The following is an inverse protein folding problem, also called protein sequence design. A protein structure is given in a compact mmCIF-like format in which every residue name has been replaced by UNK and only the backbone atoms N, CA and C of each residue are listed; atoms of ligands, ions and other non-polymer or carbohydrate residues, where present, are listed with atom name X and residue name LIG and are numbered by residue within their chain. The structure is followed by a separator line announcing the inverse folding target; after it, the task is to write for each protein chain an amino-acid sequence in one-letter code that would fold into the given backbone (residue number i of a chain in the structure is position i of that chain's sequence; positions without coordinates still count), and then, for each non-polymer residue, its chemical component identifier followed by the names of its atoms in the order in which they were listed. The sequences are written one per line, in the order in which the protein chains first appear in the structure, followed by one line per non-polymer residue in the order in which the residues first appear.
data_IF_391311914950
#
_entry.id   IF_391311914950
#
_cell.length_a   1.000
_cell.length_b   1.000
_cell.length_c   1.000
_cell.angle_alpha   90.00
_cell.angle_beta   90.00
_cell.angle_gamma   90.00
#
_symmetry.space_group_name_H-M   'P 1'
#
loop_
_entity.id
_entity.type
_entity.pdbx_description
1 polymer ?
#
# COMPACT_ATOMS: atom_id res chain seq x y z
N UNK A 1 11.26 -57.27 2.88
CA UNK A 1 11.06 -56.11 3.21
C UNK A 1 10.42 -55.57 4.42
N UNK A 2 10.41 -55.63 5.75
CA UNK A 2 9.38 -54.95 6.62
C UNK A 2 9.31 -53.56 6.88
N UNK A 3 8.04 -53.04 6.63
CA UNK A 3 7.73 -51.91 6.48
C UNK A 3 7.07 -51.96 8.17
N UNK A 4 8.27 -50.54 8.56
CA UNK A 4 7.89 -50.11 10.21
C UNK A 4 6.96 -49.16 9.90
N UNK A 5 5.69 -49.13 10.09
CA UNK A 5 4.83 -48.56 10.95
C UNK A 5 5.30 -47.06 11.46
N UNK A 6 4.62 -46.37 10.70
CA UNK A 6 5.17 -44.67 11.80
C UNK A 6 4.13 -44.41 12.72
N UNK A 7 5.06 -45.18 13.97
CA UNK A 7 4.11 -44.76 15.30
C UNK A 7 3.74 -43.56 15.97
N UNK A 8 2.42 -43.09 15.45
CA UNK A 8 2.05 -41.59 16.38
C UNK A 8 2.34 -41.94 17.70
N UNK A 9 3.21 -41.24 18.33
CA UNK A 9 3.24 -41.31 19.91
C UNK A 9 2.29 -40.35 20.20
N UNK A 10 1.49 -40.79 20.53
CA UNK A 10 0.10 -39.79 22.16
C UNK A 10 0.81 -39.77 23.16
N UNK A 11 1.60 -38.41 23.48
CA UNK A 11 2.08 -38.19 24.85
C UNK A 11 0.66 -37.62 25.43
N UNK A 12 0.73 -38.19 26.33
CA UNK A 12 -0.53 -37.91 27.93
C UNK A 12 0.13 -36.59 28.16
N UNK A 13 -0.16 -35.45 27.58
CA UNK A 13 -0.14 -34.25 27.91
C UNK A 13 -0.21 -33.85 29.16
N UNK A 14 -0.06 -33.82 30.24
CA UNK A 14 -0.80 -33.35 31.48
C UNK A 14 -0.68 -32.09 31.43
N UNK A 15 -2.29 -31.36 31.50
CA UNK A 15 -2.53 -30.35 31.12
C UNK A 15 -2.62 -29.36 31.98
N UNK A 16 -2.75 -29.96 33.06
CA UNK A 16 -2.52 -29.02 34.26
C UNK A 16 -1.20 -28.91 34.55
N UNK A 17 0.22 -29.26 34.64
CA UNK A 17 1.77 -28.84 34.75
C UNK A 17 1.68 -28.00 33.51
N UNK A 18 1.34 -28.09 32.44
CA UNK A 18 1.63 -27.89 30.99
C UNK A 18 1.37 -25.95 31.74
N UNK A 19 0.20 -25.71 31.84
CA UNK A 19 -0.58 -24.85 31.81
C UNK A 19 -0.17 -24.06 33.24
N UNK A 20 0.72 -24.35 34.29
CA UNK A 20 1.26 -24.17 35.11
C UNK A 20 2.67 -23.49 34.45
N UNK A 21 3.46 -24.00 34.43
CA UNK A 21 4.52 -24.01 33.57
C UNK A 21 4.67 -22.46 32.34
N UNK A 22 3.66 -22.86 31.57
CA UNK A 22 3.24 -21.51 31.01
C UNK A 22 3.01 -20.12 31.45
N UNK A 23 2.14 -20.29 32.55
CA UNK A 23 1.77 -19.18 33.41
C UNK A 23 3.08 -18.76 34.21
N UNK A 24 4.03 -19.80 34.72
CA UNK A 24 5.18 -19.43 35.59
C UNK A 24 6.23 -18.22 33.98
N UNK A 25 5.91 -19.09 32.83
CA UNK A 25 6.91 -18.47 31.82
C UNK A 25 6.63 -17.20 31.42
N UNK A 26 5.22 -16.74 31.36
CA UNK A 26 4.33 -15.58 30.66
C UNK A 26 4.71 -14.56 32.03
N UNK A 27 4.93 -15.14 33.23
CA UNK A 27 5.03 -14.07 34.41
C UNK A 27 6.93 -13.25 34.60
N UNK A 28 7.16 -14.32 33.97
CA UNK A 28 8.66 -14.25 34.43
C UNK A 28 8.90 -13.48 33.04
N UNK A 29 8.36 -13.38 31.80
CA UNK A 29 8.91 -12.58 30.85
C UNK A 29 8.17 -10.85 30.83
N UNK A 30 7.05 -10.94 31.44
CA UNK A 30 6.41 -9.73 31.99
C UNK A 30 7.74 -8.79 33.26
N UNK A 31 8.10 -9.91 34.10
CA UNK A 31 8.72 -9.30 34.49
C UNK A 31 10.29 -8.31 34.48
N UNK A 32 10.82 -9.29 33.01
CA UNK A 32 12.24 -9.00 32.61
C UNK A 32 11.89 -8.17 31.65
N UNK A 33 10.68 -8.15 30.85
CA UNK A 33 10.12 -6.97 29.54
C UNK A 33 9.30 -6.01 29.69
N UNK A 34 8.38 -6.10 30.73
CA UNK A 34 7.29 -5.13 31.03
C UNK A 34 5.89 -5.98 31.20
N UNK A 35 5.25 -5.21 31.32
CA UNK A 35 3.63 -5.54 31.04
C UNK A 35 3.20 -5.82 29.71
N UNK A 36 2.83 -6.48 28.92
CA UNK A 36 2.41 -6.36 28.26
C UNK A 36 3.53 -6.81 26.75
N UNK A 37 4.16 -7.30 27.16
CA UNK A 37 5.59 -7.85 26.41
C UNK A 37 4.56 -9.37 26.00
N UNK A 38 3.53 -10.13 26.69
CA UNK A 38 3.16 -11.29 25.94
C UNK A 38 1.47 -10.82 26.11
N UNK A 39 0.84 -11.40 25.44
CA UNK A 39 -0.50 -11.44 25.51
C UNK A 39 -1.37 -12.46 24.59
N UNK A 40 -2.23 -13.17 25.18
CA UNK A 40 -3.53 -14.15 24.82
C UNK A 40 -4.26 -13.11 23.53
N UNK A 41 -4.29 -13.74 22.30
CA UNK A 41 -5.00 -12.96 21.50
C UNK A 41 -6.62 -13.31 21.72
N UNK A 42 -6.76 -14.61 22.75
CA UNK A 42 -7.87 -14.97 22.68
C UNK A 42 -8.88 -14.63 23.76
N UNK A 43 -8.36 -13.42 24.67
CA UNK A 43 -8.94 -13.21 25.95
C UNK A 43 -9.49 -11.84 25.90
N UNK A 44 -9.03 -11.08 25.05
CA UNK A 44 -9.62 -9.76 24.58
C UNK A 44 -10.70 -10.11 23.27
N UNK A 45 -12.02 -10.22 23.80
CA UNK A 45 -13.37 -10.28 23.09
C UNK A 45 -13.24 -9.29 21.67
N UNK A 46 -12.50 -8.42 21.80
CA UNK A 46 -12.75 -7.01 21.15
C UNK A 46 -11.80 -7.11 19.83
N UNK A 47 -11.61 -7.99 18.36
CA UNK A 47 -10.65 -7.52 17.42
C UNK A 47 -10.21 -6.15 17.25
N UNK A 48 -8.89 -6.21 17.37
CA UNK A 48 -7.94 -5.20 17.31
C UNK A 48 -8.60 -4.28 15.69
N UNK A 49 -9.60 -3.86 16.18
CA UNK A 49 -9.52 -3.02 14.46
C UNK A 49 -8.40 -2.26 14.41
N UNK A 50 -7.94 -2.48 13.03
CA UNK A 50 -6.84 -1.88 12.23
C UNK A 50 -7.62 -0.51 11.94
N UNK A 51 -6.96 0.78 12.59
CA UNK A 51 -7.50 2.16 11.88
C UNK A 51 -6.89 2.21 10.64
N UNK A 52 -7.50 2.96 10.02
CA UNK A 52 -6.74 2.95 8.25
C UNK A 52 -7.30 4.74 8.12
N UNK A 53 -6.45 5.04 7.15
CA UNK A 53 -6.29 6.32 6.51
C UNK A 53 -6.96 5.90 4.78
N UNK A 54 -8.06 6.92 4.91
CA UNK A 54 -8.81 7.08 3.13
C UNK A 54 -7.14 7.04 2.31
N UNK A 55 -7.38 6.35 1.18
CA UNK A 55 -6.80 7.03 -0.08
C UNK A 55 -7.19 8.08 -0.98
N UNK A 56 -8.78 8.23 -0.53
CA UNK A 56 -9.56 9.23 -1.43
C UNK A 56 -9.82 8.75 -2.61
N UNK A 57 -9.99 7.24 -3.33
CA UNK A 57 -10.55 6.79 -4.07
C UNK A 57 -11.42 5.52 -2.84
N UNK A 58 -12.65 5.71 -3.00
CA UNK A 58 -13.79 4.76 -2.37
C UNK A 58 -14.07 3.32 -3.04
N UNK A 59 -13.22 3.36 -4.12
CA UNK A 59 -13.14 1.58 -4.77
C UNK A 59 -12.08 1.19 -4.34
N UNK A 60 -10.54 2.13 -4.03
CA UNK A 60 -9.45 1.17 -3.67
C UNK A 60 -9.84 0.79 -1.97
N UNK A 61 -10.29 2.10 -1.51
CA UNK A 61 -10.63 2.03 0.27
C UNK A 61 -11.65 0.65 0.28
N UNK A 62 -12.66 0.27 -0.01
CA UNK A 62 -13.47 -1.05 -0.47
C UNK A 62 -12.62 -2.23 -0.75
N UNK A 63 -11.83 -1.95 -1.90
CA UNK A 63 -10.51 -2.99 -2.13
C UNK A 63 -9.66 -3.48 -0.60
N UNK A 64 -9.00 -2.30 -0.27
CA UNK A 64 -8.25 -2.83 0.96
C UNK A 64 -9.07 -3.22 2.30
N UNK A 65 -10.15 -3.57 2.49
CA UNK A 65 -10.79 -4.32 3.06
C UNK A 65 -11.02 -3.40 4.51
N UNK A 66 -10.66 -2.81 4.51
CA UNK A 66 -10.67 -1.74 5.91
C UNK A 66 -10.53 -0.24 5.52
N UNK A 67 -11.06 -0.23 4.85
CA UNK A 67 -11.60 1.32 4.51
C UNK A 67 -10.30 2.21 4.06
N UNK A 68 -9.33 1.91 3.95
CA UNK A 68 -8.18 2.62 3.76
C UNK A 68 -6.80 1.66 3.74
N UNK A 69 -5.80 2.97 3.85
CA UNK A 69 -4.41 2.35 4.14
C UNK A 69 -3.81 1.68 5.99
N UNK A 70 -3.73 0.95 6.68
CA UNK A 70 -3.80 0.61 7.58
C UNK A 70 -2.58 1.55 8.09
N UNK A 71 -3.01 1.60 9.81
CA UNK A 71 -2.19 2.82 10.37
C UNK A 71 -0.93 2.06 10.92
N UNK A 72 0.20 2.67 11.66
CA UNK A 72 1.31 1.67 11.95
C UNK A 72 1.95 0.88 11.05
N UNK A 73 1.80 1.09 9.49
CA UNK A 73 2.66 0.32 8.68
C UNK A 73 3.08 0.88 7.67
N UNK A 74 4.18 0.16 6.90
CA UNK A 74 4.57 -0.28 5.46
C UNK A 74 4.09 0.22 4.66
N UNK A 75 3.82 1.25 3.42
CA UNK A 75 3.01 0.70 2.51
C UNK A 75 4.12 0.98 1.32
N UNK A 76 4.18 0.14 0.04
CA UNK A 76 4.74 0.39 -0.98
C UNK A 76 4.33 0.79 -2.04
N UNK A 77 3.67 1.88 -2.71
CA UNK A 77 2.90 2.35 -3.92
C UNK A 77 4.49 2.01 -5.50
N UNK A 78 4.05 1.57 -6.16
CA UNK A 78 4.66 1.45 -7.21
C UNK A 78 3.96 0.70 -8.88
N UNK A 79 5.11 1.54 -9.58
CA UNK A 79 4.27 1.73 -10.60
C UNK A 79 5.10 2.16 -11.89
N UNK A 80 4.78 2.28 -13.19
CA UNK A 80 5.24 3.02 -14.28
C UNK A 80 5.41 4.64 -14.03
N UNK A 81 6.85 5.16 -15.14
CA UNK A 81 6.19 7.06 -14.77
C UNK A 81 4.90 7.27 -15.14
N UNK A 82 4.65 8.53 -14.47
CA UNK A 82 3.37 9.23 -14.89
C UNK A 82 1.72 8.15 -14.81
N UNK A 83 2.13 7.05 -13.61
CA UNK A 83 1.32 6.16 -13.72
C UNK A 83 0.57 6.61 -12.37
N UNK A 84 0.88 7.88 -11.91
CA UNK A 84 -0.22 8.93 -10.79
C UNK A 84 -0.29 8.05 -9.46
N UNK A 85 1.01 7.57 -8.82
CA UNK A 85 1.79 6.83 -7.58
C UNK A 85 1.49 8.52 -6.87
N UNK A 86 2.41 9.52 -7.49
CA UNK A 86 2.52 10.53 -6.22
C UNK A 86 0.93 11.62 -5.84
N UNK A 87 0.12 10.97 -6.73
CA UNK A 87 -1.44 11.70 -7.01
C UNK A 87 -1.92 11.07 -6.03
N UNK A 88 -1.65 9.82 -5.99
CA UNK A 88 -2.36 9.05 -4.87
C UNK A 88 -2.07 8.84 -3.17
N UNK A 89 -0.29 9.23 -3.12
CA UNK A 89 -0.22 9.27 -1.81
C UNK A 89 -0.35 10.79 -1.76
N UNK A 90 -0.40 11.76 -2.20
CA UNK A 90 -0.74 13.20 -2.22
C UNK A 90 -2.70 13.03 -1.64
N UNK A 91 -3.54 12.41 -2.21
CA UNK A 91 -4.37 12.12 -1.58
C UNK A 91 -4.82 11.46 -0.71
N UNK A 92 -3.87 10.40 0.31
CA UNK A 92 -3.87 10.25 1.21
C UNK A 92 -3.29 11.08 2.15
N UNK A 93 -2.19 11.83 1.96
CA UNK A 93 -2.07 12.90 2.69
C UNK A 93 -3.47 13.89 3.29
N UNK A 94 -3.87 14.23 1.90
CA UNK A 94 -5.11 15.26 1.96
C UNK A 94 -6.19 14.51 3.12
N UNK A 95 -6.77 13.40 2.65
CA UNK A 95 -7.87 12.98 3.41
C UNK A 95 -7.04 12.73 5.13
N UNK A 96 -5.81 12.46 5.24
CA UNK A 96 -5.41 12.39 6.83
C UNK A 96 -5.48 13.58 7.44
N UNK A 97 -5.12 14.96 6.80
CA UNK A 97 -5.21 16.33 6.98
C UNK A 97 -6.20 17.06 7.73
N UNK A 98 -7.88 16.47 6.55
CA UNK A 98 -8.79 16.06 6.76
C UNK A 98 -9.72 16.01 8.09
N UNK A 99 -8.94 15.01 8.91
CA UNK A 99 -9.19 14.44 9.92
C UNK A 99 -8.03 14.96 10.78
N UNK A 100 -7.74 16.10 10.62
CA UNK A 100 -6.07 16.69 11.72
C UNK A 100 -5.72 16.02 12.08
N UNK A 101 -5.30 15.51 11.26
CA UNK A 101 -3.78 14.05 11.08
C UNK A 101 -2.80 15.18 10.56
N UNK A 102 -1.08 14.92 11.31
CA UNK A 102 -0.19 15.85 10.68
C UNK A 102 0.94 15.09 9.79
N UNK A 103 1.20 15.58 9.04
CA UNK A 103 2.04 14.86 7.36
C UNK A 103 2.76 15.43 7.83
N UNK A 104 4.25 14.46 6.99
CA UNK A 104 5.13 14.42 6.01
C UNK A 104 5.54 13.88 4.96
N UNK A 105 6.31 15.05 3.96
CA UNK A 105 6.53 14.17 2.69
C UNK A 105 8.18 14.71 2.47
N UNK A 106 9.19 13.40 2.30
CA UNK A 106 10.05 13.81 2.25
C UNK A 106 10.75 13.24 0.27
N UNK A 107 10.80 14.72 -0.53
CA UNK A 107 10.62 14.50 -1.66
C UNK A 107 12.47 14.44 -1.86
N UNK A 108 12.84 13.36 -2.49
CA UNK A 108 14.23 13.09 -2.35
C UNK A 108 14.25 12.87 -4.13
N UNK A 109 13.08 13.42 -4.96
CA UNK A 109 12.99 13.45 -6.29
C UNK A 109 13.11 15.05 -6.72
N UNK A 110 12.94 15.85 -5.26
CA UNK A 110 13.06 17.83 -5.24
C UNK A 110 11.96 17.93 -6.98
N UNK A 111 11.23 17.23 -6.76
CA UNK A 111 9.80 17.26 -8.04
C UNK A 111 7.95 16.95 -7.21
N UNK A 112 8.56 17.79 -5.98
CA UNK A 112 6.64 18.17 -5.61
C UNK A 112 6.51 19.53 -6.05
N UNK A 113 4.83 19.39 -6.73
CA UNK A 113 4.69 20.40 -7.14
C UNK A 113 3.32 21.53 -6.11
N UNK A 114 3.61 22.08 -5.63
CA UNK A 114 3.02 22.72 -4.25
C UNK A 114 1.43 23.33 -4.92
N UNK A 115 1.40 23.41 -6.39
CA UNK A 115 0.35 24.11 -6.59
C UNK A 115 -0.68 22.91 -7.14
N UNK A 116 0.19 21.78 -7.56
CA UNK A 116 -0.52 21.03 -7.84
C UNK A 116 -1.57 19.62 -5.91
N UNK A 117 -0.44 19.83 -5.02
CA UNK A 117 -0.78 19.40 -3.86
C UNK A 117 -1.72 19.95 -3.73
N UNK A 118 -2.18 21.35 -3.69
CA UNK A 118 -2.77 22.39 -3.01
C UNK A 118 -4.10 21.81 -3.68
N UNK A 119 -4.59 21.52 -4.80
CA UNK A 119 -5.65 21.37 -6.13
C UNK A 119 -6.47 20.06 -5.74
N UNK A 120 -5.16 19.40 -4.68
CA UNK A 120 -5.53 18.05 -4.42
C UNK A 120 -6.30 18.06 -3.27
N UNK A 121 -6.03 19.19 -2.54
CA UNK A 121 -6.94 19.31 -1.07
C UNK A 121 -5.78 19.17 -0.06
N UNK A 122 -4.58 19.16 -0.45
CA UNK A 122 -3.82 19.08 0.80
C UNK A 122 -3.09 20.70 1.49
N UNK A 123 -3.18 21.27 2.51
CA UNK A 123 -3.23 21.77 3.20
C UNK A 123 -1.28 22.22 3.42
N UNK A 124 -0.73 22.85 2.57
CA UNK A 124 0.81 23.16 2.35
C UNK A 124 1.44 23.77 4.08
N UNK A 125 0.09 24.46 4.77
CA UNK A 125 0.91 25.40 5.61
C UNK A 125 0.80 24.36 6.84
N UNK A 126 0.16 22.71 6.81
CA UNK A 126 0.55 22.09 7.92
C UNK A 126 1.37 20.95 7.22
N UNK A 127 1.95 21.22 5.97
CA UNK A 127 2.65 20.20 5.72
C UNK A 127 4.08 19.70 5.86
N UNK A 128 4.53 19.02 6.55
CA UNK A 128 6.16 18.97 6.87
C UNK A 128 6.86 18.87 5.48
N UNK A 129 7.53 19.31 4.86
CA UNK A 129 8.70 18.81 3.58
C UNK A 129 9.54 18.49 4.10
N UNK A 130 10.98 17.84 3.60
CA UNK A 130 11.66 17.56 3.67
C UNK A 130 12.24 17.47 2.16
N UNK A 131 13.90 18.19 1.86
CA UNK A 131 14.18 17.58 0.58
C UNK A 131 15.44 17.41 0.75
N UNK A 132 16.05 15.74 1.33
CA UNK A 132 17.17 14.91 1.23
C UNK A 132 18.08 15.00 0.64
N UNK A 133 19.71 15.28 0.39
CA UNK A 133 20.87 15.33 -0.37
C UNK A 133 21.09 13.95 -0.51
N UNK A 134 20.87 12.89 0.58
CA UNK A 134 20.87 11.69 0.57
C UNK A 134 19.87 10.57 1.22
N UNK A 135 20.58 9.55 0.47
CA UNK A 135 19.25 8.10 0.93
C UNK A 135 19.43 7.99 2.70
N UNK A 136 20.35 8.00 2.95
CA UNK A 136 20.54 8.02 4.99
C UNK A 136 20.18 8.83 5.44
N UNK A 137 19.91 10.13 4.75
CA UNK A 137 19.49 11.56 5.07
C UNK A 137 17.96 11.41 5.49
N UNK A 138 17.33 11.29 4.09
CA UNK A 138 16.35 10.90 4.23
C UNK A 138 15.72 9.71 5.05
N UNK A 139 16.15 8.86 5.32
CA UNK A 139 15.89 7.86 6.10
C UNK A 139 15.91 7.93 7.58
N UNK A 140 16.78 8.70 8.09
CA UNK A 140 17.00 9.04 9.20
C UNK A 140 15.79 10.13 9.81
N UNK A 141 15.93 11.22 8.69
CA UNK A 141 14.98 11.99 9.01
C UNK A 141 13.46 11.51 9.17
N UNK A 142 12.78 10.42 8.44
CA UNK A 142 11.93 9.34 8.62
C UNK A 142 11.79 8.96 9.50
N UNK A 143 12.71 8.55 9.93
CA UNK A 143 12.69 7.87 11.32
C UNK A 143 13.15 8.56 12.31
N UNK A 144 13.49 10.03 12.30
CA UNK A 144 12.92 10.48 13.51
C UNK A 144 11.47 11.60 13.84
N UNK A 145 11.34 11.81 12.54
CA UNK A 145 9.39 12.02 12.56
C UNK A 145 8.87 10.93 12.92
N UNK A 146 8.97 9.52 12.63
CA UNK A 146 8.02 8.76 12.95
C UNK A 146 8.43 8.79 14.74
N UNK A 147 9.67 8.56 14.93
CA UNK A 147 9.73 8.49 16.76
C UNK A 147 9.26 9.31 17.53
N UNK A 148 9.00 11.07 17.14
CA UNK A 148 8.49 11.56 17.47
C UNK A 148 6.96 11.30 17.79
N UNK A 149 6.24 10.32 17.43
CA UNK A 149 4.82 10.05 17.93
C UNK A 149 3.79 11.14 16.85
N UNK A 150 4.03 12.05 16.63
CA UNK A 150 3.19 13.80 16.03
C UNK A 150 2.96 13.56 14.81
N UNK A 151 3.12 12.45 14.67
CA UNK A 151 3.49 12.66 12.61
C UNK A 151 2.20 10.94 12.36
N UNK A 152 1.31 11.29 11.87
CA UNK A 152 0.29 10.37 11.18
C UNK A 152 0.42 9.89 9.51
N UNK A 153 1.30 10.23 8.76
CA UNK A 153 1.45 10.16 7.61
C UNK A 153 2.73 10.69 7.13
N UNK A 154 3.85 9.72 6.74
CA UNK A 154 4.70 10.05 6.09
C UNK A 154 4.72 9.19 4.77
N UNK A 155 5.23 9.97 3.50
CA UNK A 155 5.35 9.81 2.27
C UNK A 155 7.18 9.99 1.96
N UNK A 156 7.67 8.92 1.31
CA UNK A 156 8.77 9.14 1.04
C UNK A 156 9.33 9.35 -0.43
N UNK A 157 9.43 10.17 -1.29
CA UNK A 157 9.03 9.84 -2.79
C UNK A 157 10.85 10.30 -3.53
N UNK A 158 11.27 9.62 -4.16
CA UNK A 158 10.74 7.67 -4.41
C UNK A 158 11.64 7.16 -3.87
N UNK A 159 11.94 6.22 -3.48
CA UNK A 159 12.87 5.08 -3.61
C UNK A 159 14.03 4.71 -4.18
N UNK A 160 13.58 5.27 -5.69
CA UNK A 160 14.25 5.25 -6.86
C UNK A 160 15.76 6.38 -6.40
N UNK A 161 15.14 7.51 -5.86
CA UNK A 161 16.11 8.44 -5.66
C UNK A 161 17.02 8.56 -4.50
N UNK A 162 16.96 7.66 -3.58
CA UNK A 162 17.02 7.39 -2.14
C UNK A 162 18.96 6.90 -2.50
N UNK A 163 19.46 7.55 -2.85
CA UNK A 163 21.18 7.56 -3.35
C UNK A 163 22.27 7.73 -2.28
N UNK A 164 22.99 6.61 -1.99
CA UNK A 164 23.80 6.13 -0.72
C UNK A 164 24.68 7.22 -0.59
N UNK A 165 24.96 7.67 0.40
CA UNK A 165 25.95 9.07 0.62
C UNK A 165 27.42 8.42 -0.07
N UNK A 166 27.92 7.43 -0.16
CA UNK A 166 29.31 6.92 -0.91
C UNK A 166 29.14 6.79 -2.39
N UNK A 167 27.83 6.68 -2.64
CA UNK A 167 27.83 7.05 -4.32
C UNK A 167 28.00 8.27 -4.52
N UNK A 168 27.60 8.58 -3.92
CA UNK A 168 27.32 10.69 -4.02
C UNK A 168 28.66 10.52 -4.08
N UNK A 169 29.72 10.41 -3.21
CA UNK A 169 30.92 11.19 -2.83
C UNK A 169 31.82 10.18 -3.80
N UNK A 170 31.88 9.02 -4.44
CA UNK A 170 32.61 8.76 -5.65
C UNK A 170 32.56 9.27 -6.80
N UNK A 171 32.92 8.59 -7.80
CA UNK A 171 33.88 9.06 -8.93
C UNK A 171 32.55 8.31 -9.77
N UNK A 172 32.55 9.74 -10.67
CA UNK A 172 31.89 9.06 -11.94
C UNK A 172 32.03 7.76 -12.53
N UNK A 173 31.37 6.59 -12.86
CA UNK A 173 31.62 5.23 -13.02
C UNK A 173 31.97 4.53 -12.05
N UNK A 174 32.22 4.56 -10.89
CA UNK A 174 32.21 3.71 -9.81
C UNK A 174 31.37 3.11 -9.86
N UNK A 175 31.35 1.77 -9.79
CA UNK A 175 29.80 0.61 -9.70
C UNK A 175 30.19 0.39 -7.99
N UNK A 176 28.64 0.80 -7.37
CA UNK A 176 28.68 0.38 -6.00
C UNK A 176 27.30 -0.60 -5.63
N UNK A 177 27.25 -1.74 -6.35
CA UNK A 177 26.57 -2.54 -6.59
C UNK A 177 25.61 -3.06 -5.20
N UNK A 178 24.34 -3.10 -5.15
CA UNK A 178 23.65 -3.15 -3.61
C UNK A 178 23.76 -2.31 -2.56
N UNK A 179 24.42 -1.59 -2.90
CA UNK A 179 24.42 -0.07 -1.31
C UNK A 179 23.07 0.18 -1.56
N UNK A 180 22.18 0.59 -1.99
CA UNK A 180 21.08 1.13 -1.68
C UNK A 180 20.34 -0.10 -1.12
N UNK A 181 20.05 -1.76 -1.98
CA UNK A 181 18.89 -2.42 -1.09
C UNK A 181 20.03 -2.61 0.04
N UNK A 182 21.22 -2.91 0.78
CA UNK A 182 21.87 -2.78 2.08
C UNK A 182 21.26 -1.87 2.84
N UNK A 183 21.36 -0.02 2.16
CA UNK A 183 20.36 0.96 3.45
C UNK A 183 19.65 0.79 3.33
N UNK A 184 18.31 0.39 2.55
CA UNK A 184 16.60 0.01 2.84
C UNK A 184 16.65 -1.25 3.70
N UNK A 185 17.40 -1.93 3.27
CA UNK A 185 17.15 -3.21 4.48
C UNK A 185 17.46 -3.03 5.77
N UNK A 186 18.85 -2.05 6.27
CA UNK A 186 18.89 -1.51 7.57
C UNK A 186 17.81 -0.50 7.88
N UNK A 187 17.32 0.52 7.00
CA UNK A 187 16.44 1.38 7.65
C UNK A 187 15.18 0.60 7.94
N UNK A 188 14.71 -0.05 6.88
CA UNK A 188 13.08 -0.86 7.03
C UNK A 188 13.16 -1.58 8.45
N UNK A 189 14.36 -2.38 8.72
CA UNK A 189 14.79 -3.24 9.84
C UNK A 189 14.52 -2.31 11.43
N UNK A 190 15.06 -1.19 11.28
CA UNK A 190 14.79 0.29 12.43
C UNK A 190 13.58 0.73 12.23
N UNK A 191 13.23 1.21 11.27
CA UNK A 191 11.89 2.05 11.15
C UNK A 191 10.36 1.16 11.58
N UNK A 192 10.76 -0.23 11.31
CA UNK A 192 9.47 -1.51 11.55
C UNK A 192 8.95 -1.33 12.96
N UNK A 193 9.61 -1.21 13.97
CA UNK A 193 9.30 -1.40 15.27
C UNK A 193 9.10 -0.01 15.68
N UNK A 194 9.48 1.09 15.12
CA UNK A 194 9.49 2.77 15.46
C UNK A 194 7.59 3.30 14.88
N UNK A 195 7.66 2.59 13.71
CA UNK A 195 6.14 2.58 12.71
C UNK A 195 5.17 2.29 13.80
N UNK A 196 5.29 0.86 14.25
CA UNK A 196 4.28 0.00 14.98
C UNK A 196 3.79 0.77 16.37
N UNK A 197 4.81 1.24 17.02
CA UNK A 197 4.39 1.92 17.86
C UNK A 197 3.69 3.20 17.98
N UNK A 198 4.39 4.02 17.01
CA UNK A 198 4.06 5.61 17.02
C UNK A 198 2.60 5.33 15.77
N UNK A 199 2.08 4.17 15.53
CA UNK A 199 0.71 4.41 15.12
C UNK A 199 1.18 5.05 13.63
N UNK A 200 2.32 5.46 12.90
CA UNK A 200 2.44 6.21 11.76
C UNK A 200 2.51 5.21 10.77
N UNK A 201 1.56 6.17 9.47
CA UNK A 201 1.88 5.16 8.44
C UNK A 201 2.38 6.00 7.32
N UNK A 202 3.50 4.49 7.41
CA UNK A 202 5.00 5.17 6.20
C UNK A 202 4.69 4.54 4.86
N UNK A 203 4.72 5.83 3.95
CA UNK A 203 3.96 5.45 2.30
C UNK A 203 5.43 5.59 1.37
N UNK A 204 6.40 4.00 0.99
CA UNK A 204 7.52 4.36 -0.01
C UNK A 204 6.67 4.24 -1.34
N UNK A 205 7.00 5.20 -2.27
CA UNK A 205 6.63 5.76 -3.70
C UNK A 205 8.15 5.27 -4.34
N UNK A 206 7.58 3.82 -4.85
CA UNK A 206 8.55 3.26 -5.95
C UNK A 206 8.78 3.40 -7.15
N UNK A 207 9.68 3.14 -8.28
CA UNK A 207 9.58 2.67 -9.53
C UNK A 207 10.23 1.31 -10.03
N UNK A 208 9.48 1.19 -11.22
CA UNK A 208 9.40 -0.36 -11.93
C UNK A 208 11.02 -0.43 -12.59
N UNK A 209 11.82 -1.27 -12.38
CA UNK A 209 12.79 -1.53 -13.39
C UNK A 209 12.55 -2.97 -14.11
N UNK A 210 13.30 -3.11 -15.45
CA UNK A 210 13.58 -4.40 -15.96
C UNK A 210 14.39 -5.45 -15.62
N UNK A 211 14.72 -6.39 -15.14
CA UNK A 211 15.64 -7.53 -14.90
C UNK A 211 16.47 -7.92 -16.12
N UNK A 212 17.77 -7.34 -16.30
CA UNK A 212 18.46 -7.67 -17.43
C UNK A 212 18.48 -9.66 -17.35
N UNK A 213 18.09 -10.21 -18.81
CA UNK A 213 18.39 -11.50 -18.92
C UNK A 213 17.18 -12.09 -18.84
N UNK A 214 16.18 -11.97 -17.71
CA UNK A 214 15.33 -12.72 -17.71
C UNK A 214 14.14 -13.12 -18.93
N UNK A 215 14.32 -14.30 -19.74
CA UNK A 215 13.80 -14.77 -20.51
C UNK A 215 12.61 -15.36 -20.37
N UNK A 216 11.91 -16.23 -19.15
CA UNK A 216 10.64 -16.20 -18.79
C UNK A 216 10.18 -15.92 -17.89
N UNK A 217 8.72 -15.75 -17.24
CA UNK A 217 8.46 -14.74 -15.74
C UNK A 217 8.80 -13.48 -16.00
N UNK A 218 8.25 -13.02 -14.60
CA UNK A 218 7.97 -11.24 -14.84
C UNK A 218 9.11 -10.52 -14.61
N UNK A 219 9.99 -10.02 -16.02
CA UNK A 219 10.67 -9.04 -15.61
C UNK A 219 11.19 -8.03 -14.94
N UNK A 220 9.95 -7.79 -14.53
CA UNK A 220 9.44 -6.19 -13.47
C UNK A 220 10.13 -6.49 -11.86
N UNK A 221 11.07 -5.56 -11.47
CA UNK A 221 11.27 -5.34 -10.24
C UNK A 221 11.00 -4.39 -9.65
N UNK A 222 11.08 -3.95 -8.81
CA UNK A 222 11.00 -2.74 -7.95
C UNK A 222 12.55 -2.15 -7.45
N UNK A 223 12.87 -0.66 -7.12
CA UNK A 223 14.03 -0.08 -7.16
C UNK A 223 14.63 -0.56 -5.44
N UNK A 224 15.73 -0.41 -5.08
CA UNK A 224 15.75 -0.61 -3.58
C UNK A 224 15.82 -2.04 -2.86
N UNK A 225 16.06 -3.04 -3.93
CA UNK A 225 16.27 -4.62 -3.29
C UNK A 225 14.67 -5.06 -3.06
N UNK A 226 15.12 -6.33 -2.43
CA UNK A 226 13.84 -7.00 -1.60
C UNK A 226 13.25 -6.72 0.00
N UNK A 227 13.94 -5.51 0.29
CA UNK A 227 13.16 -5.49 1.88
C UNK A 227 11.98 -5.07 1.75
N UNK A 228 11.28 -3.74 1.11
CA UNK A 228 10.05 -3.69 1.02
C UNK A 228 9.15 -4.46 0.67
N UNK A 229 9.05 -5.41 -0.18
CA UNK A 229 8.32 -6.64 -0.61
C UNK A 229 8.06 -7.55 0.71
N UNK A 230 9.12 -7.48 1.64
CA UNK A 230 9.30 -8.13 3.11
C UNK A 230 8.41 -7.08 4.14
N UNK A 231 8.90 -5.81 4.15
CA UNK A 231 8.27 -5.18 5.12
C UNK A 231 7.23 -4.78 5.09
N UNK A 232 6.77 -4.49 3.71
CA UNK A 232 5.60 -3.44 3.56
C UNK A 232 4.38 -4.54 3.89
N UNK A 233 3.51 -4.28 4.62
CA UNK A 233 1.88 -4.56 4.67
C UNK A 233 0.39 -4.36 3.69
N UNK A 234 0.67 -3.64 2.80
CA UNK A 234 0.10 -3.47 1.37
C UNK A 234 1.10 -3.20 1.09
N UNK A 235 0.81 -3.52 -0.69
CA UNK A 235 1.76 -3.23 -1.94
C UNK A 235 0.87 -2.82 -3.31
N UNK A 236 0.59 -1.82 -3.62
CA UNK A 236 0.19 -0.88 -4.69
C UNK A 236 0.82 -0.92 -6.16
N UNK A 237 0.07 -1.90 -7.10
CA UNK A 237 1.04 -1.91 -7.94
C UNK A 237 -0.25 -0.76 -9.50
N UNK A 238 0.58 0.57 -9.77
CA UNK A 238 -0.78 1.41 -10.32
C UNK A 238 0.11 1.56 -11.69
N UNK A 239 -1.19 1.59 -12.37
CA UNK A 239 -1.00 1.48 -13.84
C UNK A 239 -1.78 2.22 -14.57
N UNK A 240 -1.30 3.10 -15.66
CA UNK A 240 -2.28 3.95 -16.18
C UNK A 240 -2.69 2.98 -17.54
N UNK A 241 -4.35 3.21 -17.83
CA UNK A 241 -4.63 2.22 -18.81
C UNK A 241 -5.43 2.43 -19.74
N UNK A 242 -5.52 3.75 -19.41
CA UNK A 242 -6.44 4.71 -20.85
C UNK A 242 -6.12 6.14 -20.88
N UNK A 243 -6.24 6.97 -21.64
CA UNK A 243 -6.65 8.41 -21.38
C UNK A 243 -8.43 9.15 -21.01
N UNK A 244 -8.51 9.72 -20.75
CA UNK A 244 -9.58 10.87 -20.74
C UNK A 244 -9.41 11.37 -21.74
N UNK A 245 -10.16 11.81 -22.49
CA UNK A 245 -10.82 13.06 -23.68
C UNK A 245 -11.90 13.61 -23.69
N UNK A 246 -11.63 14.92 -24.03
CA UNK A 246 -13.13 15.68 -24.08
C UNK A 246 -12.45 16.64 -25.11
N UNK A 247 -13.57 16.03 -25.89
CA UNK A 247 -13.50 16.24 -27.79
C UNK A 247 -12.18 15.83 -28.13
N UNK A 248 -10.97 16.57 -28.52
CA UNK A 248 -9.87 16.40 -28.67
C UNK A 248 -8.71 16.55 -28.12
N UNK A 249 -9.02 17.28 -26.38
CA UNK A 249 -7.69 17.44 -25.55
C UNK A 249 -7.85 16.29 -24.07
N UNK A 250 -6.49 15.60 -23.74
CA UNK A 250 -6.48 14.83 -23.14
C UNK A 250 -6.57 15.48 -21.45
N UNK A 251 -7.46 15.16 -21.21
CA UNK A 251 -8.17 15.84 -19.56
C UNK A 251 -7.77 15.58 -18.73
N UNK A 252 -7.24 13.84 -18.52
CA UNK A 252 -7.06 13.22 -17.42
C UNK A 252 -6.84 11.31 -17.81
N UNK A 253 -6.69 10.83 -16.89
CA UNK A 253 -6.00 8.87 -17.34
C UNK A 253 -6.77 8.34 -17.01
N UNK A 254 -7.47 7.56 -17.39
CA UNK A 254 -8.20 6.19 -16.42
C UNK A 254 -6.79 5.23 -15.79
N UNK A 255 -6.89 5.09 -14.33
CA UNK A 255 -5.53 4.15 -13.47
C UNK A 255 -6.36 2.74 -13.36
N UNK A 256 -5.54 2.13 -13.25
CA UNK A 256 -5.53 0.96 -12.30
C UNK A 256 -4.54 1.04 -11.55
N UNK A 257 -5.26 0.63 -10.04
CA UNK A 257 -4.35 -0.01 -9.01
C UNK A 257 -4.77 -1.80 -8.25
N UNK A 258 -3.79 -2.64 -8.71
CA UNK A 258 -3.64 -3.73 -8.52
C UNK A 258 -2.80 -3.70 -6.73
N UNK A 259 -4.14 -4.56 -5.76
CA UNK A 259 -3.43 -4.93 -4.46
C UNK A 259 -2.75 -6.15 -4.71
N UNK A 260 -1.21 -6.07 -4.87
CA UNK A 260 -0.68 -7.57 -5.21
C UNK A 260 0.04 -8.04 -3.64
N UNK A 261 -0.27 -6.80 -2.43
CA UNK A 261 -0.27 -7.33 -1.36
C UNK A 261 -0.46 -7.24 -0.26
N UNK A 262 -1.60 -7.73 0.75
CA UNK A 262 -2.49 -7.19 2.08
C UNK A 262 -2.01 -8.18 2.97
N UNK A 263 -2.12 -7.32 4.35
CA UNK A 263 -1.81 -8.06 5.40
C UNK A 263 -3.19 -8.15 6.55
N UNK A 264 -3.81 -7.38 6.28
CA UNK A 264 -4.97 -6.99 6.81
C UNK A 264 -6.45 -7.26 6.22
N UNK A 265 -6.07 -8.00 4.80
CA UNK A 265 -7.52 -8.35 4.15
C UNK A 265 -7.07 -9.31 2.94
N UNK A 266 -7.87 -9.95 2.22
CA UNK A 266 -7.36 -10.52 1.17
C UNK A 266 -7.17 -9.80 0.14
N UNK A 267 -5.41 -9.68 -0.30
CA UNK A 267 -5.11 -9.75 -1.63
C UNK A 267 -5.88 -9.60 -3.01
N UNK A 268 -5.16 -9.35 -3.90
CA UNK A 268 -5.09 -9.14 -5.43
C UNK A 268 -6.42 -8.87 -6.09
N UNK A 269 -7.24 -7.82 -4.78
CA UNK A 269 -8.08 -7.18 -5.50
C UNK A 269 -7.81 -5.82 -6.49
N UNK A 270 -8.43 -5.50 -7.51
CA UNK A 270 -8.11 -4.39 -8.38
C UNK A 270 -9.16 -3.34 -8.90
N UNK A 271 -8.93 -1.96 -9.02
CA UNK A 271 -9.87 -1.34 -8.97
C UNK A 271 -9.43 -0.34 -10.02
N UNK A 272 -10.11 0.34 -10.56
CA UNK A 272 -10.21 1.52 -11.71
C UNK A 272 -10.76 2.55 -11.32
N UNK A 273 -10.13 3.50 -11.30
CA UNK A 273 -10.52 5.07 -11.45
C UNK A 273 -9.55 6.06 -12.37
N UNK A 274 -10.80 7.11 -12.67
CA UNK A 274 -10.12 8.52 -13.15
C UNK A 274 -9.42 9.12 -12.70
N UNK A 275 -8.34 9.64 -12.95
CA UNK A 275 -7.41 10.92 -12.57
C UNK A 275 -7.75 11.99 -13.38
N UNK A 276 -7.93 13.20 -13.19
CA UNK A 276 -8.02 14.14 -13.66
C UNK A 276 -7.03 14.98 -14.06
N UNK A 277 -6.95 15.43 -15.05
CA UNK A 277 -5.57 16.66 -14.51
C UNK A 277 -5.46 17.64 -13.84
N UNK A 278 -4.98 18.68 -12.99
CA UNK A 278 -5.11 19.35 -12.17
C UNK A 278 -6.65 19.17 -10.74
N UNK A 279 -7.02 18.24 -11.05
CA UNK A 279 -8.05 17.86 -9.94
C UNK A 279 -8.33 16.66 -9.01
N UNK A 280 -7.25 15.82 -10.11
CA UNK A 280 -6.71 14.35 -9.04
C UNK A 280 -7.55 13.43 -9.24
N UNK A 281 -8.15 12.53 -8.70
CA UNK A 281 -9.00 10.99 -8.61
C UNK A 281 -10.44 11.81 -8.21
N UNK A 282 -10.96 11.02 -9.58
CA UNK A 282 -12.41 11.55 -9.75
C UNK A 282 -13.04 11.04 -8.89
N UNK A 283 -13.90 11.76 -7.72
CA UNK A 283 -14.67 11.08 -6.67
C UNK A 283 -16.29 10.62 -7.32
N UNK A 284 -16.41 11.59 -8.05
CA UNK A 284 -18.02 11.84 -8.71
C UNK A 284 -17.76 10.61 -9.53
N UNK A 285 -16.70 10.58 -10.15
CA UNK A 285 -16.79 9.10 -11.45
C UNK A 285 -17.08 8.15 -10.33
N UNK A 286 -16.19 7.98 -9.52
CA UNK A 286 -15.88 6.33 -8.73
C UNK A 286 -17.43 6.35 -7.99
N UNK A 287 -18.11 7.34 -8.03
CA UNK A 287 -19.36 7.02 -7.09
C UNK A 287 -20.34 6.26 -8.08
N UNK A 288 -20.30 7.01 -9.36
CA UNK A 288 -21.50 6.90 -10.37
C UNK A 288 -21.11 5.17 -10.79
N UNK A 289 -19.73 4.72 -10.78
CA UNK A 289 -19.12 3.60 -11.25
C UNK A 289 -19.42 2.62 -9.95
N UNK A 290 -19.49 2.58 -9.15
CA UNK A 290 -19.40 1.92 -7.94
C UNK A 290 -21.13 1.83 -7.35
N UNK A 291 -21.84 2.80 -8.22
CA UNK A 291 -23.24 2.99 -7.44
C UNK A 291 -24.13 1.95 -8.55
N UNK A 292 -23.48 2.27 -9.69
CA UNK A 292 -24.09 0.88 -10.77
C UNK A 292 -23.80 -0.27 -10.48
N UNK A 293 -22.38 -0.70 -9.82
CA UNK A 293 -22.18 -2.17 -9.81
C UNK A 293 -22.65 -2.45 -8.35
N UNK A 294 -23.18 -1.88 -7.24
CA UNK A 294 -24.34 -1.78 -6.18
C UNK A 294 -25.46 -2.02 -6.28
N UNK A 295 -25.71 -1.64 -7.48
CA UNK A 295 -27.34 -1.49 -7.51
C UNK A 295 -27.85 0.01 -7.13
N UNK A 296 -27.37 0.82 -6.40
CA UNK A 296 -27.15 1.89 -5.48
C UNK A 296 -28.29 2.83 -7.06
N UNK A 297 -27.19 2.99 -7.92
CA UNK A 297 -27.67 3.39 -9.23
C UNK A 297 -27.84 3.21 -10.14
N UNK A 298 -29.28 2.89 -10.46
CA UNK A 298 -29.72 2.36 -12.09
C UNK A 298 -29.24 2.98 -13.15
N UNK A 299 -29.02 2.06 -14.17
CA UNK A 299 -28.25 2.57 -15.27
C UNK A 299 -29.73 1.93 -16.52
N UNK A 300 -30.09 2.53 -16.89
CA UNK A 300 -30.93 2.64 -18.46
C UNK A 300 -31.05 2.88 -19.40
N UNK A 301 -30.24 2.04 -20.67
CA UNK A 301 -29.70 2.75 -21.41
C UNK A 301 -28.48 3.76 -21.48
N UNK A 302 -28.87 5.33 -21.63
CA UNK A 302 -27.97 5.96 -21.69
C UNK A 302 -27.95 6.63 -20.23
N UNK A 303 -29.09 7.00 -19.52
CA UNK A 303 -29.79 7.28 -18.10
C UNK A 303 -29.34 6.65 -16.67
N UNK A 304 -28.45 7.22 -16.47
CA UNK A 304 -28.45 7.09 -14.61
C UNK A 304 -29.60 7.68 -13.86
N UNK A 305 -30.23 7.13 -12.91
CA UNK A 305 -31.13 6.95 -11.61
C UNK A 305 -30.65 7.06 -10.33
N UNK A 306 -31.07 7.30 -9.55
CA UNK A 306 -30.89 7.24 -7.63
C UNK A 306 -32.30 7.41 -6.98
N UNK A 307 -32.75 6.49 -6.42
CA UNK A 307 -34.44 7.07 -5.76
C UNK A 307 -34.99 7.69 -6.52
N UNK A 308 -34.82 6.52 -8.03
CA UNK A 308 -35.94 7.22 -9.12
C UNK A 308 -36.28 8.72 -10.04
N UNK A 309 -34.58 9.22 -8.93
CA UNK A 309 -34.60 10.49 -9.63
C UNK A 309 -33.69 10.45 -10.37
N UNK A 310 -33.95 10.98 -11.89
CA UNK A 310 -32.84 11.39 -12.76
C UNK A 310 -31.59 11.71 -12.98
N UNK A 311 -30.47 10.98 -12.83
CA UNK A 311 -29.20 12.73 -12.04
C UNK A 311 -28.35 12.34 -13.62
N UNK A 312 -28.99 12.07 -14.89
CA UNK A 312 -28.10 12.59 -16.03
C UNK A 312 -27.95 11.62 -16.79
N UNK A 313 -28.13 12.19 -18.15
CA UNK A 313 -27.98 11.28 -19.51
C UNK A 313 -26.66 11.19 -19.76
N UNK A 314 -26.07 9.80 -20.06
CA UNK A 314 -24.38 10.08 -19.66
C UNK A 314 -23.29 9.65 -18.58
N UNK A 315 -22.47 9.41 -18.54
CA UNK A 315 -21.51 9.46 -17.47
C UNK A 315 -21.41 10.85 -17.13
N UNK A 316 -20.74 11.31 -17.59
CA UNK A 316 -20.64 12.66 -17.25
C UNK A 316 -21.73 13.86 -16.86
N UNK A 317 -22.06 13.76 -17.61
CA UNK A 317 -23.59 14.24 -17.16
C UNK A 317 -24.07 13.66 -15.25
N UNK A 318 -23.73 12.59 -15.33
CA UNK A 318 -24.03 12.39 -13.72
C UNK A 318 -23.21 12.92 -12.88
N UNK A 319 -21.91 12.68 -13.49
CA UNK A 319 -20.73 13.21 -12.06
C UNK A 319 -20.98 14.78 -12.16
N UNK A 320 -21.33 15.91 -13.10
CA UNK A 320 -21.75 17.31 -12.93
C UNK A 320 -22.87 17.07 -12.12
N UNK A 321 -24.01 16.29 -12.19
CA UNK A 321 -25.35 16.57 -11.16
C UNK A 321 -24.45 16.25 -9.91
N UNK A 322 -23.76 15.52 -9.45
CA UNK A 322 -22.92 15.18 -8.47
C UNK A 322 -22.64 15.93 -7.58
N UNK A 323 -22.01 16.96 -8.64
CA UNK A 323 -20.58 17.89 -7.77
C UNK A 323 -21.61 18.98 -8.05
N UNK A 324 -22.78 18.89 -8.48
CA UNK A 324 -23.84 20.31 -8.22
C UNK A 324 -24.88 20.04 -6.72
N UNK A 325 -24.67 18.60 -6.69
CA UNK A 325 -25.47 18.29 -5.19
C UNK A 325 -24.96 16.94 -4.31
N UNK A 326 -23.90 17.68 -3.49
CA UNK A 326 -23.15 16.95 -2.31
C UNK A 326 -24.40 16.21 -1.48
N UNK A 327 -25.86 17.02 -1.30
CA UNK A 327 -25.82 15.68 -0.18
C UNK A 327 -26.59 14.39 -0.85
N UNK A 328 -27.07 14.63 -2.61
CA UNK A 328 -26.91 13.28 -3.22
C UNK A 328 -26.27 11.88 -3.28
N UNK A 329 -24.39 13.43 -3.52
CA UNK A 329 -23.36 12.35 -3.58
C UNK A 329 -23.24 11.53 -2.28
N UNK A 330 -23.34 12.41 -1.32
CA UNK A 330 -22.90 11.43 0.09
C UNK A 330 -23.94 10.58 0.70
N UNK A 331 -24.86 10.88 0.12
CA UNK A 331 -26.12 9.75 0.60
C UNK A 331 -25.71 8.26 -0.57
N UNK A 332 -25.24 8.54 -1.79
CA UNK A 332 -24.81 7.25 -3.01
C UNK A 332 -23.93 6.84 -2.33
N UNK A 333 -23.03 7.83 -1.47
CA UNK A 333 -21.39 7.16 -1.22
C UNK A 333 -21.58 6.20 0.31
N UNK A 334 -22.55 6.34 1.15
CA UNK A 334 -23.15 6.04 2.38
C UNK A 334 -23.81 4.83 2.06
N UNK A 335 -24.43 4.32 0.85
CA UNK A 335 -25.06 3.57 0.81
C UNK A 335 -24.00 2.60 -0.32
N UNK A 336 -22.82 2.44 -0.69
CA UNK A 336 -22.23 2.24 -1.38
C UNK A 336 -21.18 1.70 0.06
N UNK A 337 -21.13 2.39 0.86
CA UNK A 337 -19.90 1.98 2.01
C UNK A 337 -20.71 0.65 2.59
N UNK A 338 -21.92 0.75 3.18
CA UNK A 338 -22.74 -0.17 3.43
C UNK A 338 -22.80 -1.66 3.01
N UNK A 339 -22.86 -1.64 1.44
CA UNK A 339 -23.07 -2.42 1.02
C UNK A 339 -21.49 -3.05 0.27
N UNK A 340 -20.26 -2.34 1.11
CA UNK A 340 -18.49 -2.74 0.84
C UNK A 340 -18.48 -4.15 0.33
N UNK A 341 -18.97 -5.13 1.20
CA UNK A 341 -19.16 -6.14 1.50
C UNK A 341 -19.53 -7.30 -0.06
N UNK A 342 -20.20 -6.51 -0.66
CA UNK A 342 -21.36 -7.15 -2.14
C UNK A 342 -19.74 -6.85 -3.25
N UNK A 343 -19.70 -5.74 -2.77
CA UNK A 343 -18.88 -4.55 -3.94
C UNK A 343 -17.84 -5.62 -3.94
N UNK A 344 -17.20 -5.67 -2.93
CA UNK A 344 -16.15 -6.39 -3.23
C UNK A 344 -15.53 -7.48 -3.67
N UNK A 345 -16.91 -8.27 -3.37
CA UNK A 345 -16.87 -9.88 -3.97
C UNK A 345 -16.76 -9.58 -5.65
N UNK A 346 -17.70 -8.65 -5.57
CA UNK A 346 -18.01 -8.35 -7.96
C UNK A 346 -16.60 -7.47 -8.04
N UNK A 347 -16.01 -6.42 -7.46
CA UNK A 347 -14.25 -6.05 -7.58
C UNK A 347 -13.63 -7.73 -8.13
N UNK A 348 -13.53 -8.52 -7.08
CA UNK A 348 -13.10 -10.29 -7.50
C UNK A 348 -13.04 -10.60 -8.74
N UNK A 349 -13.98 -10.80 -8.77
CA UNK A 349 -14.98 -11.87 -9.95
C UNK A 349 -14.99 -11.11 -11.31
N UNK A 350 -14.69 -10.14 -11.34
CA UNK A 350 -13.96 -9.17 -12.75
C UNK A 350 -12.42 -9.15 -12.74
N UNK A 351 -11.74 -9.76 -11.66
CA UNK A 351 -10.28 -9.49 -12.09
C UNK A 351 -10.12 -11.12 -12.57
N UNK A 352 -10.85 -12.44 -12.83
CA UNK A 352 -10.61 -13.59 -13.07
C UNK A 352 -10.90 -13.24 -14.54
N UNK A 353 -10.68 -12.21 -15.25
CA UNK A 353 -11.20 -12.16 -16.77
C UNK A 353 -10.05 -12.02 -17.62
N UNK A 354 -8.88 -11.27 -17.16
CA UNK A 354 -8.15 -10.97 -17.94
C UNK A 354 -6.44 -11.07 -17.76
N UNK A 355 -6.68 -12.24 -16.56
CA UNK A 355 -4.71 -12.45 -16.58
C UNK A 355 -4.70 -14.08 -15.98
N UNK A 356 -4.59 -14.76 -17.35
CA UNK A 356 -4.32 -15.97 -17.23
C UNK A 356 -2.65 -15.73 -17.89
N UNK A 357 -1.54 -15.13 -16.94
CA UNK A 357 -0.42 -15.41 -16.84
C UNK A 357 0.13 -15.95 -15.15
N UNK A 358 -0.08 -16.66 -15.09
CA UNK A 358 -0.10 -17.18 -13.01
C UNK A 358 1.25 -16.75 -13.02
N UNK A 359 1.79 -16.27 -12.01
CA UNK A 359 3.26 -16.47 -11.12
C UNK A 359 2.69 -16.47 -9.77
N UNK A 360 2.70 -17.91 -9.65
CA UNK A 360 3.02 -18.48 -8.07
C UNK A 360 4.55 -18.34 -8.16
N UNK A 361 5.10 -17.86 -7.90
CA UNK A 361 6.80 -18.10 -7.23
C UNK A 361 6.41 -18.84 -5.73
N UNK A 362 6.89 -20.35 -5.76
CA UNK A 362 6.53 -20.74 -4.29
C UNK A 362 8.65 -19.92 -3.90
N UNK A 363 8.59 -19.89 -2.59
CA UNK A 363 10.12 -19.21 -2.16
C UNK A 363 10.55 -20.23 -2.40
N UNK A 364 12.01 -20.41 -3.38
CA UNK A 364 13.42 -20.91 -3.55
C UNK A 364 13.54 -21.57 -2.46
N UNK A 365 14.02 -22.74 -2.13
CA UNK A 365 15.25 -22.75 -1.59
C UNK A 365 16.33 -22.30 -1.43
N UNK A 366 16.73 -22.19 -0.07
CA UNK A 366 18.22 -21.17 -0.21
C UNK A 366 18.92 -22.33 -0.43
N UNK A 367 20.17 -22.29 -1.21
CA UNK A 367 20.82 -23.06 -1.65
C UNK A 367 22.00 -22.83 -0.77
N UNK A 368 22.97 -23.66 -0.31
CA UNK A 368 24.15 -23.35 0.72
C UNK A 368 24.97 -23.41 0.08
N UNK A 369 26.40 -22.53 0.28
CA UNK A 369 27.42 -22.55 -0.74
C UNK A 369 28.48 -23.54 -0.72
N UNK A 370 28.60 -24.54 -1.61
CA UNK A 370 29.64 -26.07 -2.37
C UNK A 370 30.55 -25.60 -1.36
N UNK A 371 31.57 -26.56 -0.80
CA UNK A 371 32.75 -26.17 -0.32
C UNK A 371 34.00 -26.04 -1.43
N UNK A 372 34.98 -25.46 -1.21
CA UNK A 372 35.75 -25.18 -2.68
C UNK A 372 36.94 -26.39 -2.42
N UNK A 373 36.74 -26.82 -4.05
CA UNK A 373 37.69 -28.06 -4.43
C UNK A 373 39.24 -26.55 -4.29
N UNK A 374 40.15 -27.30 -3.60
CA UNK A 374 41.76 -27.35 -3.42
C UNK A 374 41.94 -28.01 -4.70
N UNK A 375 42.30 -27.00 -5.69
CA UNK A 375 43.67 -27.48 -6.92
C UNK A 375 44.86 -28.00 -6.14
N UNK A 376 45.13 -29.03 -6.71
CA UNK A 376 46.79 -29.78 -6.79
C UNK A 376 47.41 -29.34 -8.29
N UNK A 377 48.22 -28.96 -8.13
CA UNK A 377 49.90 -28.50 -8.70
C UNK A 377 49.64 -29.61 -9.83
N UNK A 378 50.07 -29.26 -10.97
CA UNK A 378 51.62 -29.84 -11.47
C UNK A 378 51.54 -28.83 -12.79
#
# INVERSE_FOLDING_TARGET
MSETPFRVIEGNWDSMDKQKALEAALSQIERNFGKGSVMRLGKNDKPVEVEAISTGSLGLDIALGIGGLPRGRIIEIFGPESSGKTTLALHVIAEAQKKGGSCGFVDAEHALDPVYARKLGVNLEDLIISQPDTGEQALEITDTLVRSGAIDVIVVDSVAALTPKAEIEGEMGDVLPGMQARLMSQALRKLTGSISKSNCLVIFINQIRMKIGVMFGNPETTTGGNALKFYSSVRLDIRRIGQIKERDEVVGNQTRVKVVKNKVAPPFKQVEFDIMYGEGISKTGELVDLGVKANIVEKSGSWYSHDSQRIGQGRENAKAFLRGNPAVAEAIERDIRANAGLIATKILDGADSDDDNGDGELPGEVEAPSPGRKGASR
#
